data_IF_783447608016
#
_entry.id   IF_783447608016
#
_cell.length_a   1.000
_cell.length_b   1.000
_cell.length_c   1.000
_cell.angle_alpha   90.00
_cell.angle_beta   90.00
_cell.angle_gamma   90.00
#
_symmetry.space_group_name_H-M   'P 1'
#
loop_
_entity.id
_entity.type
_entity.pdbx_description
1 polymer ?
#
# COMPACT_ATOMS: atom_id res chain seq x y z
N UNK A 1 11.45 -12.89 -11.73
CA UNK A 1 10.95 -11.66 -11.09
C UNK A 1 11.01 -11.80 -9.37
N UNK A 2 11.46 -13.01 -8.68
CA UNK A 2 11.59 -13.13 -7.13
C UNK A 2 12.61 -11.56 -6.56
N UNK A 3 13.64 -12.09 -7.36
CA UNK A 3 15.39 -10.36 -7.33
C UNK A 3 14.65 -8.92 -7.14
N UNK A 4 13.45 -8.17 -7.53
CA UNK A 4 13.52 -7.02 -6.96
C UNK A 4 12.49 -7.02 -5.65
N UNK A 5 11.72 -7.88 -5.00
CA UNK A 5 11.33 -7.54 -3.88
C UNK A 5 12.50 -7.97 -2.84
N UNK A 6 13.45 -8.35 -2.99
CA UNK A 6 14.24 -8.86 -2.18
C UNK A 6 15.43 -7.41 -2.29
N UNK A 7 15.37 -6.56 -3.43
CA UNK A 7 16.11 -5.93 -3.85
C UNK A 7 16.37 -4.35 -2.64
N UNK A 8 14.79 -4.19 -2.74
CA UNK A 8 13.80 -3.35 -1.73
C UNK A 8 14.01 -3.40 -0.32
N UNK A 9 14.32 -5.15 -0.19
CA UNK A 9 14.27 -5.52 1.65
C UNK A 9 15.54 -5.12 1.80
N UNK A 10 16.57 -5.22 1.23
CA UNK A 10 18.42 -5.53 1.77
C UNK A 10 19.30 -3.86 1.20
N UNK A 11 18.28 -3.10 1.31
CA UNK A 11 18.67 -1.66 1.56
C UNK A 11 18.17 -1.15 2.84
N UNK A 12 18.98 -2.83 4.26
CA UNK A 12 18.93 -2.36 5.32
C UNK A 12 18.97 -0.44 5.39
N UNK A 13 18.31 0.18 6.56
CA UNK A 13 18.44 1.45 6.44
C UNK A 13 20.18 1.79 6.76
N UNK A 14 20.96 2.60 5.91
CA UNK A 14 21.84 2.86 6.47
C UNK A 14 22.19 3.89 7.39
N UNK A 15 20.96 4.47 8.16
CA UNK A 15 21.24 4.75 9.35
C UNK A 15 21.19 3.93 10.78
N UNK A 16 20.85 2.66 11.01
CA UNK A 16 20.84 1.94 12.11
C UNK A 16 21.85 1.88 12.90
N UNK A 17 23.13 2.37 12.50
CA UNK A 17 24.39 2.42 13.48
C UNK A 17 24.29 4.15 14.04
N UNK A 18 23.87 5.18 13.03
CA UNK A 18 23.65 6.61 13.96
C UNK A 18 22.88 6.45 15.02
N UNK A 19 21.42 5.63 14.67
CA UNK A 19 20.34 5.74 15.26
C UNK A 19 20.44 5.18 16.76
N UNK A 20 21.02 4.11 16.74
CA UNK A 20 21.55 3.17 17.83
C UNK A 20 22.43 4.08 18.93
N UNK A 21 23.53 4.37 18.55
CA UNK A 21 24.24 5.25 18.92
C UNK A 21 23.63 6.63 19.86
N UNK A 22 22.82 7.15 18.92
CA UNK A 22 21.67 8.02 19.39
C UNK A 22 21.11 7.87 20.69
N UNK A 23 19.95 6.37 20.20
CA UNK A 23 19.34 6.08 21.23
C UNK A 23 20.30 5.38 23.01
N UNK A 24 21.11 4.67 22.27
CA UNK A 24 22.50 4.77 23.78
C UNK A 24 22.83 5.80 24.40
N UNK A 25 23.19 6.99 23.84
CA UNK A 25 23.57 7.86 24.17
C UNK A 25 22.38 8.72 25.28
N UNK A 26 21.33 8.83 24.90
CA UNK A 26 19.87 9.22 25.45
C UNK A 26 19.79 8.41 26.72
N UNK A 27 19.67 6.58 26.42
CA UNK A 27 19.46 6.21 27.46
C UNK A 27 20.40 6.25 28.95
N UNK A 28 21.55 6.90 28.63
CA UNK A 28 23.14 7.41 29.28
C UNK A 28 22.53 8.02 30.18
N UNK A 29 22.42 9.42 29.57
CA UNK A 29 22.12 10.57 30.16
C UNK A 29 20.96 10.39 31.16
N UNK A 30 19.63 9.48 30.62
CA UNK A 30 18.57 9.42 32.01
C UNK A 30 19.24 8.52 33.05
N UNK A 31 19.98 7.98 32.86
CA UNK A 31 20.71 6.68 34.00
C UNK A 31 21.68 7.74 35.07
N UNK A 32 22.61 8.77 34.25
CA UNK A 32 23.42 9.71 34.89
C UNK A 32 22.55 10.47 35.72
N UNK A 33 21.52 11.28 35.37
CA UNK A 33 20.18 12.05 35.70
C UNK A 33 19.48 11.16 36.82
N UNK A 34 19.31 9.90 37.32
CA UNK A 34 19.10 9.80 37.84
C UNK A 34 17.83 9.51 38.17
N UNK A 35 16.79 9.31 36.91
CA UNK A 35 15.20 9.68 36.83
C UNK A 35 14.83 8.00 35.96
N UNK A 36 14.78 7.14 37.06
CA UNK A 36 14.52 5.60 36.97
C UNK A 36 13.14 5.66 36.49
N UNK A 37 11.92 6.39 36.35
CA UNK A 37 10.86 6.52 35.83
C UNK A 37 11.04 6.76 34.45
N UNK A 38 12.03 7.36 33.83
CA UNK A 38 11.99 8.09 32.83
C UNK A 38 12.98 7.60 31.95
N UNK A 39 13.58 6.56 32.43
CA UNK A 39 14.35 5.59 31.62
C UNK A 39 13.38 4.28 31.61
N UNK A 40 12.28 3.94 32.62
CA UNK A 40 11.05 2.70 32.13
C UNK A 40 10.65 2.91 31.23
N UNK A 41 9.68 4.44 31.00
CA UNK A 41 8.98 4.59 30.02
C UNK A 41 9.48 5.12 28.60
N UNK A 42 10.88 5.29 28.43
CA UNK A 42 11.62 5.42 27.41
C UNK A 42 12.03 3.77 27.21
N UNK A 43 12.02 2.61 27.78
CA UNK A 43 12.22 1.47 27.39
C UNK A 43 11.12 0.90 27.43
N UNK A 44 10.19 1.09 27.84
CA UNK A 44 8.53 0.49 27.55
C UNK A 44 8.46 1.19 25.97
N UNK A 45 8.79 2.21 25.45
CA UNK A 45 8.49 2.91 24.23
C UNK A 45 9.12 2.50 23.54
N UNK A 46 10.08 1.99 23.65
CA UNK A 46 11.47 1.49 22.76
C UNK A 46 11.00 -0.24 22.60
N UNK A 47 10.29 -0.99 23.63
CA UNK A 47 9.75 -2.63 23.32
C UNK A 47 8.37 -2.56 22.13
N UNK A 48 7.89 -1.35 22.71
CA UNK A 48 6.78 -1.23 21.98
C UNK A 48 6.80 -0.93 20.91
N UNK A 49 7.91 0.68 20.54
CA UNK A 49 8.06 0.43 18.71
C UNK A 49 9.00 -0.55 18.00
N UNK A 50 9.74 -1.18 18.73
CA UNK A 50 10.19 -2.95 18.03
C UNK A 50 9.35 -4.03 17.86
N UNK A 51 8.40 -4.09 18.53
CA UNK A 51 7.23 -4.75 18.52
C UNK A 51 6.72 -4.08 17.50
N UNK A 52 6.19 -3.65 17.28
CA UNK A 52 5.59 -2.73 15.97
C UNK A 52 6.33 -2.59 14.70
N UNK A 53 7.74 -2.18 14.96
CA UNK A 53 8.08 -2.49 13.61
C UNK A 53 8.45 -3.87 12.92
N UNK A 54 8.64 -4.80 14.14
CA UNK A 54 8.70 -6.45 13.67
C UNK A 54 7.53 -6.77 13.13
N UNK A 55 6.18 -6.27 13.34
CA UNK A 55 5.06 -6.36 13.44
C UNK A 55 4.53 -6.09 11.41
N UNK A 56 5.23 -4.76 11.44
CA UNK A 56 4.65 -4.40 9.95
C UNK A 56 5.89 -4.96 9.00
N UNK A 57 6.92 -5.29 9.51
CA UNK A 57 7.98 -6.00 8.66
C UNK A 57 7.47 -7.48 7.74
N UNK A 58 6.99 -8.20 9.19
CA UNK A 58 6.06 -9.59 8.81
C UNK A 58 4.91 -9.46 8.50
N UNK A 59 4.49 -8.74 8.37
CA UNK A 59 3.17 -7.73 7.32
C UNK A 59 3.57 -7.70 6.24
N UNK A 60 4.83 -6.87 5.75
CA UNK A 60 5.02 -6.67 4.31
C UNK A 60 5.80 -7.55 3.86
N UNK A 61 6.11 -8.75 4.45
CA UNK A 61 6.87 -9.79 3.82
C UNK A 61 5.76 -10.88 3.42
N UNK A 62 4.56 -11.20 4.35
CA UNK A 62 3.99 -11.64 4.06
C UNK A 62 2.73 -10.98 2.83
N UNK A 63 3.11 -9.81 2.61
CA UNK A 63 1.98 -9.56 0.75
C UNK A 63 1.87 -10.22 0.24
N UNK A 64 1.11 -10.72 -1.01
CA UNK A 64 1.50 -11.37 -2.17
C UNK A 64 2.50 -10.81 -2.96
N UNK A 65 3.47 -11.27 -3.32
CA UNK A 65 4.58 -10.83 -4.88
C UNK A 65 2.73 -10.21 -5.60
N UNK A 66 2.11 -9.60 -5.96
CA UNK A 66 1.34 -9.20 -7.24
C UNK A 66 2.27 -8.88 -8.62
N UNK A 67 2.44 -9.36 -9.59
CA UNK A 67 2.81 -8.46 -11.38
C UNK A 67 2.21 -7.26 -11.10
N UNK A 68 3.18 -6.54 -11.54
CA UNK A 68 2.30 -4.77 -11.95
C UNK A 68 1.48 -4.74 -12.61
N UNK A 69 1.36 -5.59 -13.85
CA UNK A 69 0.27 -5.68 -14.92
C UNK A 69 -0.82 -6.17 -14.17
N UNK A 70 -0.88 -7.15 -13.36
CA UNK A 70 -2.30 -7.71 -12.38
C UNK A 70 -2.99 -5.89 -12.14
N UNK A 71 -1.92 -5.48 -11.69
CA UNK A 71 -2.20 -4.15 -10.46
C UNK A 71 -3.31 -3.33 -11.88
N UNK A 72 -2.09 -2.89 -12.87
CA UNK A 72 -2.69 -1.92 -13.61
C UNK A 72 -3.76 -2.52 -14.82
N UNK A 73 -3.99 -4.04 -14.76
CA UNK A 73 -5.22 -4.17 -15.24
C UNK A 73 -6.46 -4.49 -14.55
N UNK A 74 -6.20 -4.98 -13.18
CA UNK A 74 -7.16 -4.49 -11.64
C UNK A 74 -7.60 -2.88 -12.17
N UNK A 75 -6.87 -2.29 -12.02
CA UNK A 75 -7.24 -0.63 -11.94
C UNK A 75 -7.87 -0.36 -13.06
N UNK A 76 -7.30 -0.77 -14.53
CA UNK A 76 -8.30 -0.90 -15.78
C UNK A 76 -9.48 -1.02 -15.30
N UNK A 77 -9.51 -2.31 -15.42
CA UNK A 77 -10.96 -3.30 -15.09
C UNK A 77 -11.96 -2.24 -14.11
N UNK A 78 -11.26 -1.84 -13.26
CA UNK A 78 -12.32 -1.07 -11.75
C UNK A 78 -12.86 0.67 -12.63
N UNK A 79 -11.80 0.88 -13.24
CA UNK A 79 -12.19 2.16 -13.81
C UNK A 79 -13.41 1.88 -15.35
N UNK A 80 -13.13 0.79 -16.32
CA UNK A 80 -14.20 0.15 -16.90
C UNK A 80 -15.76 -0.04 -16.64
N UNK A 81 -15.33 -0.94 -15.38
CA UNK A 81 -16.79 -0.92 -14.56
C UNK A 81 -17.32 0.38 -13.55
N UNK A 82 -16.36 1.58 -13.54
CA UNK A 82 -17.02 2.89 -12.84
C UNK A 82 -17.24 4.19 -13.70
N UNK A 83 -16.68 3.52 -15.02
CA UNK A 83 -16.29 4.96 -15.82
C UNK A 83 -17.57 5.16 -16.35
N UNK A 84 -18.46 4.25 -16.65
CA UNK A 84 -20.01 4.38 -17.21
C UNK A 84 -20.84 4.78 -15.45
N UNK A 85 -21.47 6.02 -15.62
CA UNK A 85 -22.54 6.05 -14.75
C UNK A 85 -23.57 4.70 -15.60
N UNK A 86 -24.57 3.96 -13.80
CA UNK A 86 -24.99 2.56 -14.47
C UNK A 86 -25.56 3.09 -15.90
N UNK A 87 -25.76 2.55 -16.57
CA UNK A 87 -26.58 2.98 -18.35
C UNK A 87 -28.05 2.53 -17.65
N UNK A 88 -28.88 3.85 -17.60
CA UNK A 88 -30.48 3.36 -17.19
C UNK A 88 -30.67 2.45 -18.52
N UNK A 89 -31.31 1.40 -17.93
CA UNK A 89 -31.50 -0.10 -19.14
C UNK A 89 -32.40 0.52 -20.06
N UNK A 90 -31.84 0.81 -21.82
CA UNK A 90 -32.88 0.96 -22.59
C UNK A 90 -33.87 0.66 -22.90
N UNK A 91 -34.10 -0.64 -22.40
CA UNK A 91 -35.17 -1.68 -22.44
C UNK A 91 -36.07 -1.63 -20.91
N UNK A 92 -35.69 -0.96 -20.17
CA UNK A 92 -36.79 -0.41 -19.45
C UNK A 92 -38.37 -0.15 -19.43
N UNK A 93 -39.49 -1.11 -19.09
CA UNK A 93 -40.90 -0.65 -18.98
C UNK A 93 -41.12 1.10 -19.64
N UNK A 94 -41.53 1.04 -20.67
CA UNK A 94 -41.91 2.60 -20.35
C UNK A 94 -41.03 3.37 -21.26
N UNK A 95 -39.68 3.25 -21.37
CA UNK A 95 -38.79 3.73 -22.37
C UNK A 95 -38.35 3.78 -23.88
N UNK A 96 -38.97 4.78 -24.87
CA UNK A 96 -38.37 4.46 -26.17
C UNK A 96 -37.55 3.88 -26.42
N UNK A 97 -36.94 2.88 -27.24
CA UNK A 97 -35.68 1.75 -27.12
C UNK A 97 -34.96 3.16 -28.53
N UNK A 98 -33.65 3.52 -27.94
CA UNK A 98 -33.32 4.03 -28.77
C UNK A 98 -33.10 3.38 -30.67
N UNK A 99 -33.91 4.29 -31.31
CA UNK A 99 -33.78 3.29 -32.76
C UNK A 99 -32.79 3.04 -33.15
N UNK A 100 -32.68 1.61 -33.47
CA UNK A 100 -30.51 1.41 -34.13
C UNK A 100 -30.77 2.35 -34.96
N UNK A 101 -29.58 2.43 -35.28
CA UNK A 101 -28.79 3.53 -36.30
C UNK A 101 -29.68 2.58 -37.88
N UNK A 102 -30.27 3.18 -38.74
CA UNK A 102 -31.32 2.60 -39.73
C UNK A 102 -30.33 2.46 -40.65
N UNK A 103 -30.49 0.85 -41.35
CA UNK A 103 -29.67 -0.22 -41.98
C UNK A 103 -28.46 0.75 -42.53
N UNK A 104 -27.32 -0.35 -42.76
CA UNK A 104 -26.04 -0.02 -42.59
C UNK A 104 -26.35 0.87 -44.21
N UNK A 105 -25.60 1.72 -44.81
CA UNK A 105 -25.45 2.39 -46.03
C UNK A 105 -24.14 1.57 -46.03
N UNK A 106 -24.32 1.40 -47.89
CA UNK A 106 -23.32 0.74 -48.65
C UNK A 106 -22.21 1.92 -48.69
N UNK A 107 -20.92 1.51 -47.60
CA UNK A 107 -19.75 1.83 -47.87
C UNK A 107 -19.31 1.13 -49.28
N UNK A 108 -19.00 1.90 -49.79
CA UNK A 108 -18.09 1.55 -51.18
C UNK A 108 -17.79 0.01 -51.48
N UNK A 109 -18.18 -0.55 -53.04
CA UNK A 109 -18.36 -1.61 -53.34
C UNK A 109 -17.00 -1.74 -54.09
#
# INVERSE_FOLDING_TARGET
>A
MIRRALRRAARLPRPAAPLFFLLFGLAQIFVDAGSLSAAVALAATAAASTAFAASAVISARCAPAVPPTRVRTAIRDREQRTAFLPQRDPDARGRTRPRAPGRPLLTTA
#
